data_IF_757897522117
#
_entry.id   IF_757897522117
#
_cell.length_a   1.000
_cell.length_b   1.000
_cell.length_c   1.000
_cell.angle_alpha   90.00
_cell.angle_beta   90.00
_cell.angle_gamma   90.00
#
_symmetry.space_group_name_H-M   'P 1'
#
loop_
_entity.id
_entity.type
_entity.pdbx_description
1 polymer ?
#
# COMPACT_ATOMS: atom_id res chain seq x y z
N UNK A 1 12.10 -16.86 15.65
CA UNK A 1 11.05 -17.39 16.09
C UNK A 1 10.37 -15.73 16.27
N UNK A 2 9.43 -15.45 15.73
CA UNK A 2 8.91 -13.66 16.30
C UNK A 2 8.06 -13.78 17.52
N UNK A 3 8.20 -12.57 18.62
CA UNK A 3 7.26 -13.59 19.74
C UNK A 3 5.99 -12.87 19.13
N UNK A 4 4.94 -13.57 19.45
CA UNK A 4 3.17 -13.41 19.58
C UNK A 4 3.18 -12.71 20.49
N UNK A 5 2.85 -11.11 20.74
CA UNK A 5 2.29 -10.71 22.15
C UNK A 5 1.06 -11.22 21.91
N UNK A 6 1.20 -12.01 22.86
CA UNK A 6 -0.28 -11.87 24.07
C UNK A 6 -0.77 -10.74 24.65
N UNK A 7 -1.65 -9.82 24.09
CA UNK A 7 -2.16 -8.63 24.70
C UNK A 7 -3.33 -8.89 25.51
N UNK A 8 -2.34 -8.99 27.04
CA UNK A 8 -4.00 -8.77 28.31
C UNK A 8 -3.51 -7.61 28.63
N UNK A 9 -4.13 -6.33 28.26
CA UNK A 9 -4.08 -5.26 28.69
C UNK A 9 -4.51 -4.23 27.46
N UNK A 10 -6.12 -3.87 27.68
CA UNK A 10 -6.90 -3.12 26.79
C UNK A 10 -5.88 -1.77 26.76
N UNK A 11 -4.48 -1.84 26.00
CA UNK A 11 -4.00 -0.64 25.47
C UNK A 11 -4.75 0.65 25.01
N UNK A 12 -4.77 1.90 25.46
CA UNK A 12 -5.47 3.10 25.19
C UNK A 12 -5.42 3.44 23.72
N UNK A 13 -6.62 3.19 23.04
CA UNK A 13 -6.75 3.55 21.75
C UNK A 13 -5.52 4.75 20.96
N UNK A 14 -4.59 4.49 20.36
CA UNK A 14 -3.95 5.70 20.20
C UNK A 14 -4.68 6.74 18.97
N UNK A 15 -5.15 8.33 19.19
CA UNK A 15 -5.72 8.87 18.21
C UNK A 15 -4.55 9.03 16.79
N UNK A 16 -4.75 9.13 16.07
CA UNK A 16 -4.09 9.39 15.24
C UNK A 16 -4.65 11.06 14.20
N UNK A 17 -4.40 12.04 14.08
CA UNK A 17 -4.74 12.88 13.08
C UNK A 17 -4.79 12.54 11.32
N UNK A 18 -5.79 12.61 10.41
CA UNK A 18 -5.90 12.11 9.26
C UNK A 18 -5.28 13.11 8.44
N UNK A 19 -5.18 14.40 8.93
CA UNK A 19 -4.94 15.51 7.85
C UNK A 19 -2.79 15.29 7.91
N UNK A 20 -2.49 14.93 8.75
CA UNK A 20 -1.08 15.22 9.34
C UNK A 20 -0.75 13.39 8.12
N UNK A 21 -1.58 12.51 8.63
CA UNK A 21 -0.99 11.08 8.42
C UNK A 21 -1.28 10.94 6.99
N UNK A 22 -1.86 11.70 6.20
CA UNK A 22 -2.33 11.94 4.82
C UNK A 22 -1.42 12.89 4.15
N UNK A 23 -1.07 14.10 4.75
CA UNK A 23 0.07 14.83 4.41
C UNK A 23 -0.85 16.04 2.72
N UNK A 24 -2.03 16.05 3.25
CA UNK A 24 -2.84 17.22 2.06
C UNK A 24 -3.29 15.83 0.91
N UNK A 25 -2.94 14.55 0.91
CA UNK A 25 -2.76 13.68 0.00
C UNK A 25 -4.70 12.87 0.24
N UNK A 26 -5.01 12.64 -1.07
CA UNK A 26 -6.51 12.03 -1.03
C UNK A 26 -6.42 10.36 -0.34
N UNK A 27 -5.23 9.73 -0.70
CA UNK A 27 -5.28 8.04 -0.74
C UNK A 27 -3.74 8.02 -0.35
N UNK A 28 -3.82 7.31 0.66
CA UNK A 28 -2.32 6.63 0.73
C UNK A 28 -2.46 4.96 0.89
N UNK A 29 -1.13 4.78 1.18
CA UNK A 29 -0.89 2.83 1.55
C UNK A 29 -0.26 3.15 2.63
N UNK A 30 -1.11 1.95 3.72
CA UNK A 30 -0.93 1.37 5.27
C UNK A 30 -0.38 0.66 4.97
N UNK A 31 0.82 -0.09 5.39
CA UNK A 31 1.48 -1.43 5.33
C UNK A 31 0.99 -2.06 6.69
N UNK A 32 0.45 -2.88 6.50
CA UNK A 32 -0.08 -4.04 7.55
C UNK A 32 0.88 -5.23 7.44
N UNK A 33 1.67 -5.74 8.22
CA UNK A 33 2.95 -6.84 7.43
C UNK A 33 3.24 -6.86 5.93
N UNK A 34 2.61 -8.04 5.16
CA UNK A 34 2.65 -8.48 3.84
C UNK A 34 1.88 -7.67 3.30
N UNK A 35 0.58 -7.20 3.77
CA UNK A 35 -0.99 -6.90 3.28
C UNK A 35 -1.14 -5.13 3.25
N UNK A 36 -0.93 -4.89 1.97
CA UNK A 36 -0.90 -3.64 1.95
C UNK A 36 -2.64 -2.79 2.11
N UNK A 37 -3.11 -1.87 2.20
CA UNK A 37 -4.03 -1.45 2.12
C UNK A 37 -4.40 0.27 1.37
N UNK A 38 -5.03 0.63 0.77
CA UNK A 38 -5.58 1.89 0.32
C UNK A 38 -6.22 2.59 1.62
N UNK A 39 -5.98 3.34 1.75
CA UNK A 39 -6.88 4.83 3.03
C UNK A 39 -7.06 6.11 2.21
N UNK A 40 -8.40 5.94 1.59
CA UNK A 40 -8.93 6.81 0.96
C UNK A 40 -9.84 8.03 1.61
N UNK A 41 -10.05 9.47 1.43
CA UNK A 41 -10.74 10.12 1.66
C UNK A 41 -11.78 10.59 0.35
N UNK A 42 -12.81 10.27 0.75
CA UNK A 42 -13.94 10.92 -0.23
C UNK A 42 -14.36 12.68 -0.15
N UNK A 43 -14.51 12.99 -0.99
CA UNK A 43 -15.21 14.07 -0.66
C UNK A 43 -15.90 14.54 -0.03
N UNK A 44 -16.51 13.82 0.37
CA UNK A 44 -17.37 14.30 1.78
C UNK A 44 -17.06 14.08 2.91
N UNK A 45 -15.59 13.71 3.09
CA UNK A 45 -14.69 13.58 4.23
C UNK A 45 -15.47 11.89 4.46
N UNK A 46 -16.29 11.43 3.88
CA UNK A 46 -15.93 9.47 4.56
C UNK A 46 -14.20 8.65 4.29
N UNK A 47 -14.44 8.04 5.04
CA UNK A 47 -12.73 7.06 4.73
C UNK A 47 -13.46 6.08 4.26
N UNK A 48 -12.41 5.39 3.14
CA UNK A 48 -12.64 4.18 2.76
C UNK A 48 -11.43 3.54 2.77
N UNK A 49 -11.40 2.39 3.64
CA UNK A 49 -9.91 1.26 3.29
C UNK A 49 -10.57 -0.12 2.29
N UNK A 50 -9.76 -0.27 1.49
CA UNK A 50 -9.83 -1.25 0.64
C UNK A 50 -8.28 -2.29 0.73
N UNK A 51 -8.24 -3.46 0.43
CA UNK A 51 -7.02 -3.98 0.02
C UNK A 51 -6.13 -3.56 -1.26
N UNK A 52 -4.97 -3.74 -1.01
CA UNK A 52 -4.14 -3.01 -1.83
C UNK A 52 -3.58 -4.60 -2.49
N UNK A 53 -4.65 -5.56 -2.82
CA UNK A 53 -3.91 -6.44 -3.56
C UNK A 53 -3.72 -6.28 -5.00
N UNK A 54 -2.41 -6.59 -5.14
CA UNK A 54 -1.60 -6.62 -6.28
C UNK A 54 -2.36 -5.80 -7.71
N UNK A 55 -1.84 -5.03 -7.90
CA UNK A 55 -1.73 -4.11 -9.36
C UNK A 55 -0.26 -4.10 -9.70
N UNK A 56 0.21 -5.62 -9.44
CA UNK A 56 1.56 -5.92 -10.16
C UNK A 56 0.96 -6.68 -11.23
N UNK A 57 0.08 -7.08 -11.48
CA UNK A 57 -0.29 -8.27 -12.97
C UNK A 57 -0.56 -7.19 -14.32
N UNK A 58 -0.21 -5.89 -14.49
CA UNK A 58 -0.50 -5.47 -15.74
C UNK A 58 0.35 -4.38 -15.66
N UNK A 59 1.84 -4.72 -16.51
CA UNK A 59 2.99 -4.03 -17.11
C UNK A 59 2.92 -4.72 -18.40
N UNK A 60 2.48 -4.78 -19.62
CA UNK A 60 2.85 -5.76 -20.48
C UNK A 60 4.47 -5.32 -21.29
N UNK A 61 4.47 -6.49 -20.80
CA UNK A 61 6.21 -7.04 -21.20
C UNK A 61 6.78 -6.45 -22.92
N UNK A 62 7.18 -5.41 -23.00
CA UNK A 62 7.31 -4.70 -24.00
C UNK A 62 8.30 -5.12 -24.69
N UNK A 63 8.19 -5.95 -25.93
CA UNK A 63 9.46 -6.52 -26.79
C UNK A 63 10.35 -5.34 -26.77
N UNK A 64 11.55 -5.81 -27.00
CA UNK A 64 12.74 -5.14 -27.52
C UNK A 64 14.10 -5.99 -27.21
N UNK A 65 14.26 -7.33 -27.48
CA UNK A 65 15.49 -7.82 -27.76
C UNK A 65 15.83 -8.08 -29.33
N UNK A 66 16.26 -7.12 -29.75
CA UNK A 66 16.71 -6.86 -31.01
C UNK A 66 18.16 -7.66 -30.79
N UNK A 67 18.49 -8.54 -31.10
CA UNK A 67 19.97 -9.33 -31.10
C UNK A 67 20.37 -8.30 -32.23
N UNK A 68 21.86 -7.70 -31.75
CA UNK A 68 22.42 -7.24 -32.85
C UNK A 68 23.05 -8.13 -33.61
N UNK A 69 22.86 -8.58 -35.33
CA UNK A 69 23.65 -9.29 -35.87
C UNK A 69 25.04 -8.33 -36.28
N UNK A 70 25.96 -9.36 -35.57
CA UNK A 70 27.56 -8.79 -35.94
C UNK A 70 28.07 -9.58 -37.49
N UNK A 71 27.97 -9.15 -37.99
CA UNK A 71 28.64 -9.36 -39.61
C UNK A 71 30.03 -9.70 -39.57
N UNK A 72 30.25 -11.13 -40.41
CA UNK A 72 31.54 -11.12 -40.92
C UNK A 72 31.39 -11.04 -42.37
#
# INVERSE_FOLDING_TARGET
>A
MTPRHRTTAKDPLRRINLDELMNGGKKIILQHGQRPYFLTITRRGKLILTAAEEQQRQQPAGAGSTASVQMM
#
